data_IF_580656004099
#
_entry.id   IF_580656004099
#
_cell.length_a   1.000
_cell.length_b   1.000
_cell.length_c   1.000
_cell.angle_alpha   90.00
_cell.angle_beta   90.00
_cell.angle_gamma   90.00
#
_symmetry.space_group_name_H-M   'P 1'
#
loop_
_entity.id
_entity.type
_entity.pdbx_description
1 polymer ?
#
# COMPACT_ATOMS: atom_id res chain seq x y z
N UNK A 1 64.42 -13.53 -27.50
CA UNK A 1 63.88 -12.89 -26.30
C UNK A 1 62.20 -12.38 -26.49
N UNK A 2 61.69 -13.43 -25.61
CA UNK A 2 60.05 -13.53 -26.02
C UNK A 2 59.08 -12.32 -24.85
N UNK A 3 58.67 -11.36 -25.22
CA UNK A 3 57.70 -11.16 -24.27
C UNK A 3 56.67 -10.71 -24.16
N UNK A 4 56.24 -12.00 -22.98
CA UNK A 4 54.97 -11.79 -22.69
C UNK A 4 54.50 -10.27 -21.74
N UNK A 5 53.62 -10.05 -22.58
CA UNK A 5 52.78 -9.12 -22.41
C UNK A 5 51.64 -9.66 -21.21
N UNK A 6 51.32 -8.96 -19.82
CA UNK A 6 50.94 -9.12 -19.04
C UNK A 6 49.70 -8.20 -19.15
N UNK A 7 48.23 -8.66 -19.60
CA UNK A 7 46.71 -8.00 -19.93
C UNK A 7 46.50 -8.43 -18.37
N UNK A 8 46.22 -7.02 -17.74
CA UNK A 8 45.90 -6.94 -16.15
C UNK A 8 44.27 -6.60 -17.07
N UNK A 9 43.17 -7.84 -16.61
CA UNK A 9 41.77 -7.49 -16.93
C UNK A 9 41.35 -6.90 -15.86
N UNK A 10 41.00 -5.58 -15.38
CA UNK A 10 40.35 -5.05 -14.87
C UNK A 10 38.80 -5.72 -14.29
N UNK A 11 38.15 -5.94 -13.58
CA UNK A 11 36.94 -6.38 -13.05
C UNK A 11 36.56 -5.14 -12.39
N UNK A 12 35.75 -4.48 -13.47
CA UNK A 12 34.63 -3.26 -12.66
C UNK A 12 33.33 -3.75 -12.00
N UNK A 13 33.45 -3.82 -10.71
CA UNK A 13 32.08 -4.33 -10.12
C UNK A 13 31.41 -3.44 -10.12
N UNK A 14 30.17 -3.23 -11.07
CA UNK A 14 28.84 -2.24 -11.47
C UNK A 14 28.18 -2.41 -9.75
N UNK A 15 28.42 -1.67 -8.89
CA UNK A 15 27.51 -1.62 -7.65
C UNK A 15 25.94 -0.92 -8.14
N UNK A 16 25.46 -1.41 -8.48
CA UNK A 16 23.71 -1.39 -8.87
C UNK A 16 23.58 -0.31 -6.83
N UNK A 17 22.79 0.56 -7.50
CA UNK A 17 22.28 1.41 -6.18
C UNK A 17 21.35 0.27 -5.81
N UNK A 18 21.52 -0.27 -4.91
CA UNK A 18 20.21 -0.80 -3.91
C UNK A 18 19.18 0.16 -3.83
N UNK A 19 18.35 0.24 -4.25
CA UNK A 19 17.26 1.19 -3.55
C UNK A 19 17.06 1.06 -1.71
N UNK A 20 17.59 2.35 -1.13
CA UNK A 20 17.88 1.28 0.07
C UNK A 20 16.20 1.77 0.82
N UNK A 21 15.97 0.77 1.10
CA UNK A 21 14.14 0.91 1.80
C UNK A 21 14.95 0.98 3.13
N UNK A 22 14.19 2.30 4.20
CA UNK A 22 14.08 2.84 5.34
C UNK A 22 13.23 2.10 5.91
N UNK A 23 14.06 1.39 7.48
CA UNK A 23 13.31 1.00 8.41
C UNK A 23 13.26 1.88 9.54
N UNK A 24 12.10 2.05 9.95
CA UNK A 24 11.92 2.95 11.26
C UNK A 24 10.75 2.32 12.51
N UNK A 25 10.43 2.77 13.35
CA UNK A 25 9.46 1.84 14.05
C UNK A 25 9.21 3.83 14.50
N UNK A 26 7.57 3.63 14.53
CA UNK A 26 6.63 4.82 14.68
C UNK A 26 5.34 4.83 15.32
N UNK A 27 5.11 5.41 16.45
CA UNK A 27 3.88 5.14 17.16
C UNK A 27 2.50 6.02 15.83
N UNK A 28 1.48 5.06 15.72
CA UNK A 28 -0.09 5.62 15.15
C UNK A 28 -0.42 6.70 16.17
N UNK A 29 -0.73 8.18 14.81
CA UNK A 29 -1.09 9.26 15.38
C UNK A 29 -2.57 9.58 14.98
N UNK A 30 -2.63 9.15 13.73
CA UNK A 30 -4.11 9.21 12.59
C UNK A 30 -4.34 8.42 11.74
N UNK A 31 -5.37 7.81 11.78
CA UNK A 31 -6.04 7.21 10.59
C UNK A 31 -6.83 7.85 9.41
N UNK A 32 -6.70 8.70 8.85
CA UNK A 32 -7.19 9.03 7.94
C UNK A 32 -8.37 8.53 6.82
N UNK A 33 -8.18 7.71 6.15
CA UNK A 33 -8.77 6.69 5.52
C UNK A 33 -8.13 5.53 5.50
N UNK A 34 -8.34 4.16 4.55
CA UNK A 34 -8.24 2.70 4.50
C UNK A 34 -6.75 2.73 4.08
N UNK A 35 -6.24 3.76 3.67
CA UNK A 35 -5.16 4.05 2.91
C UNK A 35 -3.79 4.65 3.41
N UNK A 36 -4.56 5.73 4.11
CA UNK A 36 -3.29 6.87 4.87
C UNK A 36 -3.67 7.33 6.12
N UNK A 37 -2.06 6.97 6.65
CA UNK A 37 -2.06 7.32 8.09
C UNK A 37 -0.93 8.25 8.51
N UNK A 38 -1.07 8.96 9.25
CA UNK A 38 0.07 9.69 9.94
C UNK A 38 0.80 9.02 11.65
N UNK A 39 2.02 8.79 10.71
CA UNK A 39 3.15 8.17 12.51
C UNK A 39 3.80 9.18 12.88
N UNK A 40 4.05 9.16 13.93
CA UNK A 40 5.27 9.82 14.66
C UNK A 40 7.11 9.31 15.29
N UNK A 41 7.65 9.51 15.16
CA UNK A 41 8.73 9.05 15.53
C UNK A 41 9.73 10.43 16.10
N UNK A 42 10.60 9.97 16.68
CA UNK A 42 11.64 10.97 16.98
C UNK A 42 12.69 12.33 16.12
N UNK A 43 12.22 11.58 14.89
CA UNK A 43 12.54 12.50 13.80
C UNK A 43 11.59 13.48 13.34
N UNK A 44 10.58 13.27 13.70
CA UNK A 44 9.17 13.62 13.78
C UNK A 44 7.83 13.10 13.06
N UNK A 45 6.88 14.18 11.91
CA UNK A 45 5.59 13.41 11.28
C UNK A 45 5.86 12.29 10.42
N UNK A 46 5.51 11.30 9.79
CA UNK A 46 5.43 10.60 8.82
C UNK A 46 3.65 10.50 8.29
N UNK A 47 3.80 11.11 6.96
CA UNK A 47 2.39 10.84 6.52
C UNK A 47 2.81 9.31 5.84
N UNK A 48 2.05 8.74 6.17
CA UNK A 48 2.22 7.31 5.10
C UNK A 48 0.78 7.19 4.45
N UNK A 49 0.99 7.15 2.79
CA UNK A 49 0.50 5.92 1.67
C UNK A 49 0.47 4.53 2.13
N UNK A 50 0.01 3.34 2.51
CA UNK A 50 -0.13 2.07 2.34
C UNK A 50 0.22 1.91 1.19
N UNK A 51 1.50 1.16 0.97
CA UNK A 51 2.45 0.91 -0.16
C UNK A 51 1.54 0.17 -1.11
N UNK A 52 1.09 -0.13 -2.25
CA UNK A 52 0.74 -1.50 -3.21
C UNK A 52 -0.90 -1.53 -3.67
N UNK A 53 -1.89 -0.96 -2.85
CA UNK A 53 -2.79 -0.82 -1.96
C UNK A 53 -3.60 0.78 -2.64
N UNK A 54 -4.89 0.36 -2.70
CA UNK A 54 -5.93 0.82 -2.71
C UNK A 54 -7.76 1.01 -1.94
N UNK A 55 -7.78 2.09 -1.40
CA UNK A 55 -9.45 1.61 -0.70
C UNK A 55 -10.16 3.01 -1.24
N UNK A 56 -11.73 2.36 -1.39
CA UNK A 56 -12.52 3.23 -1.48
C UNK A 56 -12.14 4.17 -1.09
N UNK A 57 -12.73 5.89 -1.25
CA UNK A 57 -12.66 6.89 -1.09
C UNK A 57 -14.12 7.22 -0.14
N UNK A 58 -13.67 7.68 0.85
CA UNK A 58 -14.76 8.38 1.46
C UNK A 58 -14.94 9.85 1.71
N UNK A 59 -14.08 10.09 1.10
CA UNK A 59 -14.45 12.09 0.97
C UNK A 59 -15.17 12.16 -0.53
N UNK A 60 -15.28 13.56 -1.14
CA UNK A 60 -15.70 13.77 -2.14
C UNK A 60 -14.38 14.23 -3.28
N UNK A 61 -13.74 13.45 -3.17
CA UNK A 61 -12.44 13.61 -4.71
C UNK A 61 -12.91 13.42 -6.03
N UNK A 62 -11.93 13.73 -6.92
CA UNK A 62 -12.12 13.09 -8.33
C UNK A 62 -12.16 11.82 -8.60
N UNK A 63 -11.77 11.19 -7.64
CA UNK A 63 -11.70 9.74 -7.97
C UNK A 63 -12.85 9.33 -7.51
N UNK A 64 -13.46 9.72 -6.24
CA UNK A 64 -15.26 9.39 -6.13
C UNK A 64 -15.85 10.10 -6.64
N UNK A 65 -15.86 11.06 -7.58
CA UNK A 65 -16.85 11.19 -8.29
C UNK A 65 -16.63 10.98 -9.85
N UNK A 66 -15.46 9.67 -10.15
CA UNK A 66 -15.66 9.07 -11.40
C UNK A 66 -15.91 7.88 -10.91
N UNK A 67 -15.59 7.04 -9.62
CA UNK A 67 -15.70 5.48 -9.13
C UNK A 67 -17.71 6.06 -8.99
N UNK A 68 -18.29 7.15 -8.83
CA UNK A 68 -19.56 7.00 -8.98
C UNK A 68 -20.35 7.02 -10.41
N UNK A 69 -19.89 7.56 -11.39
CA UNK A 69 -19.55 7.93 -12.29
C UNK A 69 -19.71 6.82 -13.29
N UNK A 70 -18.78 5.83 -12.95
CA UNK A 70 -18.59 4.60 -13.58
C UNK A 70 -19.24 3.34 -13.23
N UNK A 71 -19.55 3.32 -11.88
CA UNK A 71 -20.49 2.38 -11.08
C UNK A 71 -21.72 2.54 -11.10
N UNK A 72 -22.30 3.46 -11.43
CA UNK A 72 -23.73 4.40 -10.98
C UNK A 72 -24.17 4.10 -9.52
N UNK A 73 -22.94 3.80 -8.65
CA UNK A 73 -23.72 4.12 -7.29
C UNK A 73 -23.70 5.29 -6.65
N UNK A 74 -24.79 5.40 -6.12
CA UNK A 74 -24.89 6.75 -4.95
C UNK A 74 -23.44 6.98 -4.15
N UNK A 75 -23.93 8.20 -3.93
CA UNK A 75 -22.83 9.26 -3.01
C UNK A 75 -22.89 7.86 -1.64
N UNK A 76 -23.81 8.12 -1.38
CA UNK A 76 -23.94 7.05 0.20
C UNK A 76 -23.78 5.79 0.14
N UNK A 77 -23.70 5.01 -0.75
CA UNK A 77 -22.88 3.45 -0.76
C UNK A 77 -21.81 3.96 -1.25
N UNK A 78 -21.13 4.50 -1.74
CA UNK A 78 -19.36 4.71 -1.94
C UNK A 78 -18.93 5.50 -0.93
N UNK A 79 -19.52 6.08 -0.14
CA UNK A 79 -19.23 7.03 1.42
C UNK A 79 -19.09 5.63 1.99
N UNK A 80 -20.02 4.86 2.22
CA UNK A 80 -20.14 4.16 3.15
C UNK A 80 -19.24 2.61 2.99
N UNK A 81 -18.62 2.64 1.73
CA UNK A 81 -17.46 1.37 1.41
C UNK A 81 -16.24 2.24 1.96
N UNK A 82 -15.87 3.74 1.70
CA UNK A 82 -14.85 4.47 2.16
C UNK A 82 -14.58 4.33 3.40
N UNK A 83 -15.69 4.11 3.93
CA UNK A 83 -16.00 4.65 5.92
C UNK A 83 -15.86 2.94 6.06
N UNK A 84 -16.23 1.47 5.86
CA UNK A 84 -15.96 0.65 6.11
C UNK A 84 -14.49 0.53 5.83
N UNK A 85 -13.58 0.68 4.91
CA UNK A 85 -12.22 0.38 4.63
C UNK A 85 -11.67 1.04 5.86
N UNK A 86 -11.92 2.72 6.26
CA UNK A 86 -11.45 3.14 7.21
C UNK A 86 -12.05 2.50 8.73
N UNK A 87 -12.86 2.24 8.81
CA UNK A 87 -12.86 1.75 10.47
C UNK A 87 -12.82 0.17 10.23
N UNK A 88 -12.21 -0.74 8.98
CA UNK A 88 -11.34 -2.22 9.33
C UNK A 88 -9.71 -1.96 9.65
N UNK A 89 -9.69 -0.26 9.22
CA UNK A 89 -8.13 0.03 9.48
C UNK A 89 -8.09 0.54 10.94
N UNK A 90 -8.81 1.16 11.57
CA UNK A 90 -8.78 1.25 13.01
C UNK A 90 -9.32 0.24 13.79
N UNK A 91 -9.62 -1.08 13.82
CA UNK A 91 -10.05 -2.05 14.24
C UNK A 91 -8.72 -2.84 14.04
N UNK A 92 -7.54 -2.83 13.01
CA UNK A 92 -6.14 -3.61 13.25
C UNK A 92 -5.40 -2.79 13.85
N UNK A 93 -5.38 -1.19 13.79
CA UNK A 93 -4.29 -0.35 14.22
C UNK A 93 -4.93 0.10 15.08
N UNK A 94 -4.42 0.58 16.18
CA UNK A 94 -4.36 1.45 17.48
C UNK A 94 -3.56 2.51 17.77
N UNK A 95 -4.19 3.89 17.72
CA UNK A 95 -3.50 5.03 17.97
C UNK A 95 -2.53 5.14 19.39
N UNK A 96 -1.57 5.46 19.07
CA UNK A 96 0.06 5.44 20.30
C UNK A 96 0.47 4.15 20.42
N UNK A 97 0.01 3.00 19.50
CA UNK A 97 1.03 2.31 19.71
C UNK A 97 2.04 2.27 18.67
N UNK A 98 2.96 1.48 18.38
CA UNK A 98 4.29 1.48 17.86
C UNK A 98 4.16 0.20 16.46
N UNK A 99 4.53 0.60 15.30
CA UNK A 99 4.67 0.12 14.46
C UNK A 99 6.00 -0.17 13.79
N UNK A 100 6.80 -1.30 13.24
CA UNK A 100 7.26 -1.16 12.57
C UNK A 100 7.07 -0.80 10.72
N UNK A 101 7.79 0.27 10.16
CA UNK A 101 7.08 0.91 9.02
C UNK A 101 8.73 0.55 8.45
N UNK A 102 8.58 -0.02 7.06
CA UNK A 102 9.06 0.24 5.33
C UNK A 102 8.92 1.19 4.61
N UNK A 103 9.74 2.22 4.44
CA UNK A 103 9.40 3.01 3.62
C UNK A 103 10.45 2.89 2.30
N UNK A 104 9.55 3.10 1.28
CA UNK A 104 10.18 2.35 -0.19
C UNK A 104 10.14 3.77 -0.87
N UNK A 105 9.75 4.57 -1.27
CA UNK A 105 9.36 5.92 -1.53
C UNK A 105 8.70 7.10 -1.34
N UNK A 106 7.96 8.15 -1.73
CA UNK A 106 7.64 9.33 -1.45
C UNK A 106 6.81 9.59 -2.91
N UNK A 107 5.47 9.89 -2.79
CA UNK A 107 4.78 10.03 -3.59
C UNK A 107 5.13 11.77 -3.88
N UNK A 108 4.05 11.73 -4.88
CA UNK A 108 4.17 13.67 -5.37
C UNK A 108 3.19 14.10 -4.93
N UNK A 109 2.85 14.17 -3.69
CA UNK A 109 2.26 14.81 -2.49
C UNK A 109 3.09 14.84 -0.97
N UNK A 110 4.38 14.14 -1.37
CA UNK A 110 4.87 14.24 -0.20
C UNK A 110 4.97 13.51 0.95
N UNK A 111 3.77 12.41 1.05
CA UNK A 111 3.56 11.36 1.80
C UNK A 111 4.60 10.05 1.71
N UNK A 112 4.76 9.06 2.25
CA UNK A 112 5.84 8.44 2.44
C UNK A 112 5.21 7.19 1.46
N UNK A 113 5.35 6.21 0.90
CA UNK A 113 4.97 4.80 0.43
C UNK A 113 5.47 3.82 1.66
N UNK A 114 4.64 3.17 2.21
CA UNK A 114 5.08 2.76 3.81
C UNK A 114 4.11 1.28 3.53
N UNK A 115 4.97 0.04 3.60
CA UNK A 115 4.77 -1.13 4.46
C UNK A 115 4.79 -1.11 5.96
N UNK A 116 3.42 -1.37 6.82
CA UNK A 116 3.23 -1.01 7.94
C UNK A 116 3.05 -2.50 8.49
N UNK A 117 4.08 -3.14 9.59
CA UNK A 117 3.79 -4.53 10.22
C UNK A 117 3.20 -4.33 11.47
N UNK A 118 1.85 -5.50 11.53
CA UNK A 118 1.39 -6.07 12.57
C UNK A 118 2.42 -6.80 13.79
N UNK A 119 1.82 -6.65 15.03
CA UNK A 119 2.47 -7.53 15.78
C UNK A 119 2.21 -9.02 15.32
N UNK A 120 1.46 -9.82 14.50
CA UNK A 120 1.38 -10.96 14.07
C UNK A 120 2.50 -11.14 12.84
N UNK A 121 3.37 -10.15 12.43
CA UNK A 121 4.19 -10.28 11.99
C UNK A 121 3.66 -10.20 10.55
N UNK A 122 2.36 -10.12 10.09
CA UNK A 122 1.64 -9.79 8.61
C UNK A 122 2.07 -8.48 8.31
N UNK A 123 1.63 -8.08 7.35
CA UNK A 123 1.84 -7.05 7.15
C UNK A 123 0.26 -6.28 6.97
N UNK A 124 0.05 -5.07 7.26
CA UNK A 124 -1.13 -4.27 7.19
C UNK A 124 -1.70 -3.97 5.70
N UNK A 125 -0.85 -4.33 5.38
CA UNK A 125 -0.74 -3.82 3.62
C UNK A 125 -1.47 -5.27 3.09
N UNK A 126 -1.04 -6.24 3.19
CA UNK A 126 -1.47 -7.90 3.09
C UNK A 126 -2.90 -7.74 3.84
N UNK A 127 -2.88 -8.05 5.01
CA UNK A 127 -4.33 -8.14 5.51
C UNK A 127 -5.68 -7.32 5.48
N UNK A 128 -5.38 -6.25 4.93
CA UNK A 128 -6.62 -5.61 4.43
C UNK A 128 -6.98 -5.74 3.40
N UNK A 129 -6.42 -5.88 2.18
CA UNK A 129 -6.95 -7.08 0.61
C UNK A 129 -6.64 -7.87 0.76
N UNK A 130 -6.75 -8.93 2.18
CA UNK A 130 -7.04 -10.68 2.27
C UNK A 130 -8.22 -10.24 2.71
N UNK A 131 -8.45 -9.62 3.79
CA UNK A 131 -10.51 -9.18 4.14
C UNK A 131 -10.91 -8.42 3.38
N UNK A 132 -10.49 -8.03 2.22
CA UNK A 132 -11.42 -7.06 1.34
C UNK A 132 -12.03 -6.17 1.37
N UNK A 133 -11.40 -5.34 2.25
CA UNK A 133 -11.48 -3.93 2.36
C UNK A 133 -10.61 -2.97 1.27
N UNK A 134 -9.41 -3.85 0.80
CA UNK A 134 -8.65 -2.76 -0.24
C UNK A 134 -8.52 -3.30 -1.69
N UNK A 135 -7.83 -3.39 -2.51
CA UNK A 135 -7.26 -3.69 -4.14
C UNK A 135 -5.90 -3.52 -4.23
N UNK A 136 -5.25 -4.34 -4.99
CA UNK A 136 -4.09 -4.68 -5.41
C UNK A 136 -4.28 -3.03 -6.34
N UNK A 137 -3.64 -1.70 -5.88
CA UNK A 137 -2.90 -0.61 -6.76
C UNK A 137 -1.96 -0.86 -7.81
N UNK A 138 -3.01 -0.80 -9.42
CA UNK A 138 -1.97 -0.89 -10.48
C UNK A 138 -1.54 -0.05 -11.03
N UNK A 139 -1.74 1.41 -10.72
CA UNK A 139 -1.21 2.55 -11.20
C UNK A 139 -0.36 2.96 -11.24
N UNK A 140 0.42 3.92 -11.75
CA UNK A 140 1.58 5.10 -10.64
C UNK A 140 3.08 3.81 -11.04
N UNK A 141 3.86 4.60 -10.32
CA UNK A 141 5.01 4.27 -9.41
C UNK A 141 4.67 2.35 -8.87
N UNK A 142 4.28 1.48 -9.44
CA UNK A 142 4.05 0.35 -9.02
C UNK A 142 4.63 -0.57 -8.12
N UNK A 143 4.75 -0.91 -6.81
CA UNK A 143 5.33 -1.82 -6.00
C UNK A 143 6.46 -1.86 -6.80
N UNK A 144 7.49 -1.82 -7.04
CA UNK A 144 8.63 -2.53 -7.59
C UNK A 144 9.59 -3.40 -6.91
N UNK A 145 8.96 -3.26 -5.80
CA UNK A 145 9.11 -5.29 -4.81
C UNK A 145 7.99 -5.80 -5.70
N UNK A 146 9.28 -6.95 -5.74
CA UNK A 146 8.00 -8.34 -6.62
C UNK A 146 7.26 -9.44 -5.89
N UNK A 147 7.74 -9.16 -4.80
CA UNK A 147 7.92 -10.10 -3.67
C UNK A 147 5.89 -9.72 -2.72
N UNK A 148 6.27 -8.67 -2.86
CA UNK A 148 5.58 -7.80 -1.73
C UNK A 148 3.99 -7.77 -2.79
N UNK A 149 4.44 -7.58 -4.35
CA UNK A 149 3.42 -7.55 -5.47
C UNK A 149 2.62 -8.48 -5.37
N UNK A 150 3.67 -10.08 -5.18
CA UNK A 150 2.90 -11.00 -5.45
C UNK A 150 2.01 -11.66 -4.42
N UNK A 151 2.68 -11.24 -2.96
CA UNK A 151 2.14 -11.17 -2.02
C UNK A 151 0.18 -10.96 -2.16
N UNK A 152 0.33 -9.11 -2.77
CA UNK A 152 -0.79 -8.43 -2.43
C UNK A 152 -2.01 -9.43 -3.44
N UNK A 153 -1.44 -9.97 -4.57
CA UNK A 153 -2.42 -10.36 -5.72
C UNK A 153 -2.99 -11.89 -5.12
N UNK A 154 -1.75 -12.53 -4.07
CA UNK A 154 -2.70 -13.87 -3.84
C UNK A 154 -4.08 -13.31 -2.66
N UNK A 155 -3.39 -12.23 -2.00
CA UNK A 155 -4.50 -12.03 -1.09
C UNK A 155 -5.33 -11.42 -1.35
N UNK A 156 -5.69 -10.58 -2.47
CA UNK A 156 -6.61 -10.17 -3.80
C UNK A 156 -7.64 -11.66 -3.82
N UNK A 157 -6.76 -12.40 -4.81
CA UNK A 157 -7.44 -13.71 -5.48
C UNK A 157 -8.05 -14.35 -4.16
N UNK A 158 -7.74 -14.85 -2.85
CA UNK A 158 -8.66 -15.39 -1.68
C UNK A 158 -9.63 -14.08 -1.48
N UNK A 159 -9.20 -13.00 -1.14
CA UNK A 159 -10.49 -12.01 -0.80
C UNK A 159 -11.89 -11.99 -2.42
N UNK A 160 -11.75 -11.93 -3.16
CA UNK A 160 -12.26 -12.32 -4.10
C UNK A 160 -13.05 -13.61 -4.28
N UNK A 161 -12.45 -14.84 -4.26
CA UNK A 161 -12.82 -16.11 -3.59
C UNK A 161 -13.91 -16.12 -2.97
N UNK A 162 -13.34 -15.79 -1.86
CA UNK A 162 -14.34 -15.83 -0.49
C UNK A 162 -15.87 -14.84 -0.33
N UNK A 163 -15.46 -14.08 -1.20
CA UNK A 163 -16.24 -12.63 -1.13
C UNK A 163 -16.03 -11.64 -0.01
N UNK A 164 -14.64 -11.34 0.55
CA UNK A 164 -14.47 -11.31 1.93
C UNK A 164 -14.94 -9.46 1.93
N UNK A 165 -15.44 -8.73 3.00
CA UNK A 165 -15.52 -7.78 3.35
C UNK A 165 -16.13 -7.08 2.19
N UNK A 166 -16.16 -6.25 1.34
CA UNK A 166 -16.69 -4.96 0.75
C UNK A 166 -16.95 -5.43 -0.86
N UNK A 167 -16.16 -7.08 -1.38
CA UNK A 167 -16.49 -7.91 -2.11
C UNK A 167 -17.84 -8.71 -1.97
N UNK A 168 -18.39 -8.38 -1.07
CA UNK A 168 -19.50 -8.94 -0.81
C UNK A 168 -20.42 -7.98 -1.22
N UNK A 169 -20.25 -7.37 -0.71
CA UNK A 169 -21.62 -5.48 -0.93
C UNK A 169 -21.51 -4.76 -1.94
N UNK A 170 -20.38 -4.41 -2.21
CA UNK A 170 -19.78 -3.24 -3.04
C UNK A 170 -18.72 -4.13 -4.18
N UNK A 171 -18.99 -5.13 -4.73
CA UNK A 171 -18.03 -5.79 -5.61
C UNK A 171 -18.05 -5.01 -6.97
N UNK A 172 -19.02 -4.61 -7.54
CA UNK A 172 -19.03 -3.61 -8.70
C UNK A 172 -17.84 -2.38 -8.59
N UNK A 173 -17.68 -1.86 -7.44
CA UNK A 173 -16.74 -0.92 -7.07
C UNK A 173 -15.50 -1.60 -6.81
N UNK A 174 -15.21 -2.76 -5.87
CA UNK A 174 -13.99 -3.41 -5.68
C UNK A 174 -13.24 -3.82 -7.18
N UNK A 175 -14.27 -4.27 -8.45
CA UNK A 175 -13.48 -4.74 -9.63
C UNK A 175 -13.45 -3.57 -10.22
N UNK A 176 -14.08 -2.57 -10.16
CA UNK A 176 -13.79 -1.40 -10.84
C UNK A 176 -12.23 -0.52 -10.52
N UNK A 177 -12.06 -0.57 -9.25
CA UNK A 177 -11.09 -0.17 -8.59
C UNK A 177 -9.78 -1.22 -8.58
N UNK A 178 -10.05 -2.42 -8.65
CA UNK A 178 -8.77 -3.61 -9.06
C UNK A 178 -8.67 -3.75 -10.34
N UNK A 179 -9.02 -3.10 -11.49
CA UNK A 179 -8.85 -2.77 -13.01
C UNK A 179 -7.85 -1.37 -13.01
N UNK A 180 -7.79 -0.51 -12.10
CA UNK A 180 -6.85 0.70 -12.61
C UNK A 180 -5.41 0.38 -11.63
#
# INVERSE_FOLDING_TARGET
MNKISKILLTFSIAVLPLLAQTETTASLRKISDGDTMTFHNNKGEIKCRIYGIDTPEKFKTAKFKKDMEVTGMSEKELKNAGESATNYAKQRLHINNGYKLEIYDTDKYGRSLCVVYLNSGQTFNEKIVEDGYAVVYKRGKYTKDKELRHTLNQAQGRAVKSEAGLWKNYKILMERMAEN
#
